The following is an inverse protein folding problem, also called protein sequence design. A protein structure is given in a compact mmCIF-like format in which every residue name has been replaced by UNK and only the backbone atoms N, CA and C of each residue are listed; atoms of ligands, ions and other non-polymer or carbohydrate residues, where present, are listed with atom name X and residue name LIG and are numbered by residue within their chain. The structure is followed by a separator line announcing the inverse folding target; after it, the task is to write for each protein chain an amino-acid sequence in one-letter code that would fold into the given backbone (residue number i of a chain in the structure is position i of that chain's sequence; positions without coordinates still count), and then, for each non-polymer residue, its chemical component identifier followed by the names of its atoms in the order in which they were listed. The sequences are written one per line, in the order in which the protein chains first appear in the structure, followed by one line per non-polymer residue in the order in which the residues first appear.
data_IF_409833822219
#
_entry.id   IF_409833822219
#
_cell.length_a   1.000
_cell.length_b   1.000
_cell.length_c   1.000
_cell.angle_alpha   90.00
_cell.angle_beta   90.00
_cell.angle_gamma   90.00
#
_symmetry.space_group_name_H-M   'P 1'
#
loop_
_entity.id
_entity.type
_entity.pdbx_description
1 polymer ?
#
# COMPACT_ATOMS: atom_id res chain seq x y z
N UNK A 1 7.24 4.91 -3.93
CA UNK A 1 6.95 5.37 -2.78
C UNK A 1 8.72 4.99 -1.81
N UNK A 2 9.39 6.10 -1.68
CA UNK A 2 10.35 6.02 -0.63
C UNK A 2 9.99 5.95 0.42
N UNK A 3 9.75 4.77 0.87
CA UNK A 3 9.40 4.52 2.27
C UNK A 3 11.03 5.15 3.53
N UNK A 4 10.69 6.05 4.03
CA UNK A 4 11.46 7.06 4.63
C UNK A 4 11.89 5.68 5.64
N UNK A 5 13.72 5.16 5.38
CA UNK A 5 13.77 4.01 5.82
C UNK A 5 13.74 4.47 7.28
N UNK A 6 14.81 5.68 7.46
CA UNK A 6 14.53 5.94 8.99
C UNK A 6 13.37 5.75 9.59
N UNK A 7 12.28 6.00 9.54
CA UNK A 7 11.12 6.07 10.35
C UNK A 7 10.45 4.45 10.37
N UNK A 8 11.13 3.62 9.21
CA UNK A 8 11.33 2.06 9.64
C UNK A 8 11.77 1.77 10.80
N UNK A 9 12.61 1.49 10.50
CA UNK A 9 13.37 1.81 11.27
C UNK A 9 13.95 2.11 12.80
N UNK A 10 12.91 3.26 13.33
CA UNK A 10 12.81 4.09 14.51
C UNK A 10 11.02 2.94 15.10
N UNK A 11 10.58 2.26 14.67
CA UNK A 11 8.90 1.45 14.75
C UNK A 11 9.66 0.13 15.06
N UNK A 12 9.49 -0.11 16.43
CA UNK A 12 9.75 -1.80 16.64
C UNK A 12 8.78 -2.65 16.07
N UNK A 13 9.90 -3.12 15.15
CA UNK A 13 9.46 -4.51 14.07
C UNK A 13 10.30 -5.72 14.00
N UNK A 14 9.58 -6.63 13.59
CA UNK A 14 10.41 -8.23 13.67
C UNK A 14 11.61 -8.22 12.76
N UNK A 15 12.41 -7.03 12.41
CA UNK A 15 13.60 -7.22 11.67
C UNK A 15 14.48 -8.05 12.20
N UNK A 16 14.82 -7.62 13.76
CA UNK A 16 15.75 -7.96 14.50
C UNK A 16 15.69 -9.56 14.93
N UNK A 17 14.38 -9.98 15.29
CA UNK A 17 13.69 -11.15 15.37
C UNK A 17 14.12 -12.17 14.12
N UNK A 18 13.65 -11.55 12.71
CA UNK A 18 14.31 -12.14 11.63
C UNK A 18 15.42 -12.28 11.83
N UNK A 19 16.65 -11.21 11.64
CA UNK A 19 18.13 -11.60 11.34
C UNK A 19 18.19 -12.95 12.61
N UNK A 20 18.24 -12.81 13.86
CA UNK A 20 18.24 -13.56 14.94
C UNK A 20 17.48 -15.14 14.27
N UNK A 21 16.70 -15.64 13.53
CA UNK A 21 16.23 -16.83 13.41
C UNK A 21 16.50 -16.81 11.68
N UNK A 22 16.10 -16.19 11.30
CA UNK A 22 16.00 -16.97 9.88
C UNK A 22 16.74 -18.07 9.42
N UNK A 23 18.09 -17.65 9.83
CA UNK A 23 19.09 -18.71 8.76
C UNK A 23 19.01 -20.02 9.71
N UNK A 24 18.39 -20.31 10.86
CA UNK A 24 18.26 -21.23 11.52
C UNK A 24 17.12 -21.88 10.89
N UNK A 25 15.59 -21.40 10.46
CA UNK A 25 14.77 -21.43 9.85
C UNK A 25 14.72 -21.99 8.64
N UNK A 26 15.54 -21.05 7.80
CA UNK A 26 16.10 -21.46 6.19
C UNK A 26 16.90 -22.98 6.06
N UNK A 27 17.84 -23.53 7.02
CA UNK A 27 18.42 -24.30 6.99
C UNK A 27 17.64 -25.78 7.42
N UNK A 28 16.82 -25.25 8.08
CA UNK A 28 15.33 -26.66 8.76
C UNK A 28 14.49 -26.80 7.38
N UNK A 29 13.91 -25.69 6.69
CA UNK A 29 13.30 -25.98 5.42
C UNK A 29 13.62 -25.53 3.94
N UNK A 30 14.75 -25.85 3.55
CA UNK A 30 15.19 -25.56 2.76
C UNK A 30 14.22 -25.47 1.04
N UNK A 31 13.53 -26.07 0.99
CA UNK A 31 12.57 -25.98 -0.07
C UNK A 31 11.52 -25.12 -0.40
N UNK A 32 10.37 -24.37 1.13
CA UNK A 32 9.62 -23.75 1.36
C UNK A 32 9.73 -22.05 0.68
N UNK A 33 11.23 -21.23 0.08
CA UNK A 33 11.81 -20.40 0.27
C UNK A 33 11.45 -19.03 0.82
N UNK A 34 11.86 -17.89 0.66
CA UNK A 34 12.03 -16.30 1.42
C UNK A 34 10.56 -16.20 2.13
N UNK A 35 9.33 -15.89 1.78
CA UNK A 35 8.44 -15.51 2.37
C UNK A 35 7.75 -16.98 3.04
N UNK A 36 7.88 -18.27 3.23
CA UNK A 36 7.51 -19.11 4.21
C UNK A 36 8.66 -18.90 5.26
N UNK A 37 9.66 -18.54 5.34
CA UNK A 37 10.66 -18.65 6.05
C UNK A 37 10.46 -17.37 6.95
N UNK A 38 10.07 -16.68 6.38
CA UNK A 38 9.63 -15.10 6.94
C UNK A 38 8.33 -15.42 8.05
N UNK A 39 7.76 -16.50 7.33
CA UNK A 39 6.11 -16.52 8.26
C UNK A 39 6.30 -17.74 9.68
N UNK A 40 7.27 -18.35 9.47
CA UNK A 40 7.77 -19.58 10.24
C UNK A 40 8.74 -18.36 11.29
N UNK A 41 9.66 -17.79 10.61
CA UNK A 41 9.97 -16.92 12.02
C UNK A 41 8.92 -16.12 12.68
N UNK A 42 7.84 -15.46 11.79
CA UNK A 42 6.78 -14.70 12.85
C UNK A 42 5.89 -15.64 13.44
N UNK A 43 5.88 -16.81 13.28
CA UNK A 43 5.09 -18.05 14.06
C UNK A 43 5.87 -18.40 15.60
N UNK A 44 7.01 -18.36 15.19
CA UNK A 44 8.42 -18.58 16.97
C UNK A 44 7.83 -16.76 17.31
N UNK A 45 7.83 -15.94 16.82
CA UNK A 45 7.43 -13.97 17.70
C UNK A 45 6.11 -14.34 18.06
N UNK A 46 5.56 -15.08 17.21
CA UNK A 46 4.00 -15.05 17.90
C UNK A 46 3.67 -16.16 18.96
N UNK A 47 4.44 -16.85 19.12
CA UNK A 47 4.76 -17.67 20.57
C UNK A 47 5.64 -17.61 21.38
N UNK A 48 6.16 -16.38 21.69
CA UNK A 48 6.34 -15.99 22.73
C UNK A 48 5.19 -15.11 23.30
N UNK A 49 5.74 -15.29 25.08
CA UNK A 49 4.96 -14.75 26.47
C UNK A 49 4.78 -13.12 25.64
N UNK A 50 3.79 -12.84 26.35
CA UNK A 50 3.70 -11.25 26.87
C UNK A 50 5.24 -10.90 27.17
N UNK A 51 5.44 -11.32 28.33
CA UNK A 51 6.94 -11.10 28.96
C UNK A 51 7.95 -11.01 28.05
N UNK A 52 8.37 -11.88 27.42
CA UNK A 52 9.25 -12.15 26.35
C UNK A 52 8.96 -11.28 25.45
N UNK A 53 8.02 -10.60 24.80
CA UNK A 53 7.54 -9.77 23.61
C UNK A 53 8.35 -8.41 24.32
N UNK A 54 7.94 -8.14 25.22
CA UNK A 54 8.39 -6.94 26.44
C UNK A 54 9.82 -6.85 26.67
N UNK A 55 10.47 -7.79 26.94
CA UNK A 55 11.68 -7.79 27.01
C UNK A 55 12.56 -7.92 25.51
N UNK A 56 11.85 -8.29 24.38
CA UNK A 56 12.35 -7.99 23.40
C UNK A 56 12.26 -6.74 22.84
N UNK A 57 11.08 -5.64 22.74
CA UNK A 57 11.07 -4.63 23.46
C UNK A 57 12.24 -3.48 23.91
N UNK A 58 12.43 -4.12 25.01
CA UNK A 58 13.44 -3.40 25.99
C UNK A 58 14.64 -3.40 25.16
N UNK A 59 15.47 -5.06 24.70
CA UNK A 59 16.14 -5.43 24.14
C UNK A 59 16.00 -4.01 22.45
N UNK A 60 15.26 -4.50 21.95
CA UNK A 60 15.81 -3.22 20.74
C UNK A 60 16.08 -1.80 21.20
N UNK A 61 14.96 -1.68 22.17
CA UNK A 61 15.70 -0.03 22.56
C UNK A 61 16.84 0.49 23.47
N UNK A 62 17.61 -0.91 23.65
CA UNK A 62 19.08 -0.89 23.93
C UNK A 62 19.81 -0.90 23.37
N UNK A 63 19.79 -1.51 22.11
CA UNK A 63 20.48 -1.44 21.09
C UNK A 63 19.79 -2.09 20.24
N UNK A 64 19.58 -0.75 19.12
CA UNK A 64 19.13 -0.24 18.24
C UNK A 64 19.89 -1.11 17.20
N UNK A 65 19.40 -2.49 16.36
CA UNK A 65 20.09 -2.82 15.12
C UNK A 65 20.25 -1.86 14.32
N UNK A 66 21.97 -2.04 14.08
CA UNK A 66 22.60 -1.67 12.94
C UNK A 66 21.68 -1.59 11.56
N UNK A 67 21.13 -0.18 11.16
CA UNK A 67 20.64 -0.71 9.82
C UNK A 67 21.49 -1.49 8.73
N UNK A 68 22.59 -1.30 8.54
CA UNK A 68 23.49 -2.02 8.04
C UNK A 68 23.31 -3.67 8.02
N UNK A 69 23.62 -4.18 9.37
CA UNK A 69 23.11 -5.15 9.16
C UNK A 69 21.69 -5.79 8.93
N UNK A 70 20.93 -4.89 9.08
CA UNK A 70 19.27 -5.36 8.56
C UNK A 70 19.29 -5.67 6.96
N UNK A 71 19.65 -4.24 6.45
CA UNK A 71 19.79 -4.23 5.24
C UNK A 71 20.77 -5.52 4.47
N UNK A 72 22.03 -5.87 4.59
CA UNK A 72 23.01 -6.88 4.26
C UNK A 72 22.18 -8.12 4.46
N UNK A 73 21.57 -8.06 5.78
CA UNK A 73 20.96 -9.78 5.65
C UNK A 73 20.37 -10.26 4.58
N UNK A 74 21.02 -11.51 4.50
CA UNK A 74 20.88 -12.33 3.42
C UNK A 74 19.28 -12.21 2.95
N UNK A 75 17.95 -11.80 3.49
CA UNK A 75 16.63 -12.23 3.44
C UNK A 75 16.37 -11.64 1.92
N UNK A 76 16.98 -10.43 1.41
CA UNK A 76 16.59 -10.00 0.14
C UNK A 76 17.14 -10.45 -1.14
N UNK A 77 18.15 -11.59 -0.83
CA UNK A 77 18.75 -11.90 -2.05
C UNK A 77 17.70 -13.19 -2.33
N UNK A 78 17.59 -13.68 -1.19
CA UNK A 78 16.81 -15.66 -0.77
C UNK A 78 15.50 -15.50 -2.03
N UNK A 79 15.59 -16.25 -2.79
CA UNK A 79 14.42 -16.35 -4.01
C UNK A 79 13.25 -17.57 -3.07
N UNK A 80 12.20 -16.83 -3.43
CA UNK A 80 11.02 -17.74 -3.10
C UNK A 80 10.26 -17.93 -4.42
N UNK A 81 9.22 -18.91 -4.19
CA UNK A 81 8.54 -19.25 -4.97
C UNK A 81 7.48 -18.03 -5.40
N UNK A 82 7.41 -17.76 -6.57
CA UNK A 82 6.71 -16.28 -7.30
C UNK A 82 7.33 -15.42 -7.14
N UNK A 83 8.82 -15.37 -6.99
CA UNK A 83 9.69 -14.31 -6.91
C UNK A 83 9.32 -13.30 -8.58
N UNK A 84 9.53 -14.03 -9.23
CA UNK A 84 9.27 -13.97 -10.64
C UNK A 84 8.02 -12.93 -10.93
N UNK A 85 7.04 -13.36 -10.32
CA UNK A 85 5.91 -12.61 -10.30
C UNK A 85 5.48 -11.35 -9.20
N UNK A 86 6.15 -11.60 -7.84
CA UNK A 86 6.07 -10.29 -7.46
C UNK A 86 7.09 -9.15 -7.57
N UNK A 87 8.34 -9.42 -7.56
CA UNK A 87 9.58 -8.50 -7.66
C UNK A 87 10.32 -7.94 -8.52
N UNK A 88 9.55 -9.06 -9.85
CA UNK A 88 9.64 -8.56 -11.32
C UNK A 88 8.90 -7.96 -12.32
N UNK A 89 7.44 -8.61 -11.37
CA UNK A 89 6.28 -7.88 -12.58
C UNK A 89 5.94 -6.63 -12.53
N UNK A 90 5.75 -5.61 -13.66
CA UNK A 90 5.24 -4.71 -13.94
C UNK A 90 4.28 -4.02 -13.32
N UNK A 91 3.97 -2.61 -13.03
CA UNK A 91 3.11 -2.42 -12.13
C UNK A 91 3.01 -1.91 -10.84
N UNK A 92 1.98 -1.31 -10.01
CA UNK A 92 2.16 -0.60 -8.46
C UNK A 92 1.55 -2.10 -7.92
N UNK A 93 0.18 -2.28 -7.94
CA UNK A 93 -0.37 -3.39 -7.51
C UNK A 93 -0.75 -4.90 -8.35
N UNK A 94 -1.30 -6.01 -7.37
CA UNK A 94 -1.78 -6.85 -8.14
C UNK A 94 -2.97 -7.02 -8.31
N UNK A 95 -3.55 -7.75 -9.09
CA UNK A 95 -4.99 -8.35 -9.44
C UNK A 95 -5.04 -9.80 -9.96
N UNK A 96 -5.30 -9.81 -8.52
CA UNK A 96 -5.15 -11.78 -8.34
C UNK A 96 -6.63 -12.19 -8.25
N UNK A 97 -6.74 -13.25 -9.70
CA UNK A 97 -7.86 -13.77 -9.93
C UNK A 97 -8.06 -15.53 -9.09
N UNK A 98 -9.10 -15.57 -8.40
CA UNK A 98 -9.51 -16.40 -7.33
C UNK A 98 -10.93 -17.00 -7.94
N UNK A 99 -11.78 -16.54 -8.70
CA UNK A 99 -12.79 -17.43 -8.76
C UNK A 99 -12.99 -17.66 -10.33
N UNK A 100 -13.29 -18.59 -10.95
CA UNK A 100 -13.07 -19.15 -12.59
C UNK A 100 -13.95 -19.68 -12.78
N UNK A 101 -14.83 -19.68 -12.06
CA UNK A 101 -16.56 -19.80 -12.52
C UNK A 101 -17.16 -19.18 -13.96
N UNK A 102 -16.66 -18.13 -14.12
CA UNK A 102 -17.27 -17.24 -15.18
C UNK A 102 -15.69 -16.86 -15.77
N UNK A 103 -16.08 -17.42 -17.17
CA UNK A 103 -14.83 -16.56 -18.41
C UNK A 103 -15.17 -15.72 -18.59
N UNK A 104 -17.01 -15.12 -19.11
CA UNK A 104 -17.12 -13.96 -20.26
C UNK A 104 -16.98 -13.04 -19.27
N UNK A 105 -18.03 -13.03 -17.69
CA UNK A 105 -17.47 -11.98 -16.90
C UNK A 105 -16.53 -11.19 -16.14
N UNK A 106 -15.21 -12.59 -16.15
CA UNK A 106 -13.80 -12.09 -16.15
C UNK A 106 -13.06 -11.22 -17.25
N UNK A 107 -13.52 -11.59 -18.80
CA UNK A 107 -12.99 -10.74 -19.44
C UNK A 107 -13.39 -9.64 -20.25
N UNK A 108 -14.84 -9.09 -19.56
CA UNK A 108 -15.21 -8.12 -19.46
C UNK A 108 -14.80 -7.47 -18.54
N UNK A 109 -14.18 -7.88 -17.35
CA UNK A 109 -13.56 -6.72 -16.17
C UNK A 109 -12.16 -6.75 -16.58
N UNK A 110 -11.71 -7.84 -17.03
CA UNK A 110 -9.97 -7.59 -17.84
C UNK A 110 -10.13 -6.03 -18.90
N UNK A 111 -11.37 -6.57 -19.73
CA UNK A 111 -11.47 -5.47 -20.79
C UNK A 111 -11.10 -4.29 -20.29
N UNK A 112 -12.39 -4.25 -19.37
CA UNK A 112 -12.98 -2.29 -18.77
C UNK A 112 -11.47 -1.97 -17.60
N UNK A 113 -10.70 -3.28 -17.18
CA UNK A 113 -9.24 -2.63 -16.25
C UNK A 113 -8.50 -1.97 -17.51
N UNK A 114 -8.24 -2.60 -18.51
CA UNK A 114 -7.35 -2.08 -19.44
C UNK A 114 -7.51 -0.58 -20.13
N UNK A 115 -9.20 -0.35 -20.31
CA UNK A 115 -9.46 0.54 -20.57
C UNK A 115 -9.17 1.56 -19.61
N UNK A 116 -9.52 1.73 -18.70
CA UNK A 116 -9.07 2.19 -17.71
C UNK A 116 -7.79 2.80 -17.09
N UNK A 117 -6.80 1.91 -17.72
CA UNK A 117 -5.41 2.43 -17.50
C UNK A 117 -5.32 3.08 -18.42
N UNK A 118 -5.61 2.79 -20.17
CA UNK A 118 -5.35 3.70 -21.01
C UNK A 118 -5.88 4.86 -20.50
N UNK A 119 -7.33 5.44 -20.19
CA UNK A 119 -7.97 6.29 -19.71
C UNK A 119 -6.92 7.09 -19.08
N UNK A 120 -5.94 7.02 -17.87
CA UNK A 120 -5.16 7.69 -16.67
C UNK A 120 -3.86 7.80 -17.82
N UNK A 121 -3.38 6.99 -18.45
CA UNK A 121 -2.05 7.31 -19.08
C UNK A 121 -2.57 8.29 -20.15
N UNK A 122 -3.51 8.43 -20.82
CA UNK A 122 -4.33 9.48 -21.76
C UNK A 122 -3.66 11.00 -21.31
N UNK A 123 -4.60 11.01 -19.70
CA UNK A 123 -5.20 12.34 -19.04
C UNK A 123 -3.57 12.81 -18.53
N UNK A 124 -2.42 12.13 -18.69
CA UNK A 124 -1.03 12.48 -18.30
C UNK A 124 -0.48 12.78 -19.09
N UNK A 125 -0.52 12.96 -20.70
CA UNK A 125 -0.19 13.32 -21.78
C UNK A 125 -0.63 14.72 -22.35
N UNK A 126 -2.09 15.33 -21.97
CA UNK A 126 -2.76 16.17 -22.27
C UNK A 126 -2.71 17.57 -21.61
N UNK A 127 -2.23 17.19 -20.51
CA UNK A 127 -2.22 18.26 -19.28
C UNK A 127 -0.72 18.99 -19.41
N UNK A 128 0.28 17.88 -20.41
CA UNK A 128 1.95 18.79 -20.42
C UNK A 128 2.18 19.44 -21.43
N UNK A 129 0.50 19.30 -22.49
CA UNK A 129 1.04 20.13 -23.53
C UNK A 129 0.19 21.26 -23.78
N UNK A 130 -0.43 21.83 -22.53
CA UNK A 130 -1.17 23.42 -22.69
C UNK A 130 -0.15 24.94 -22.47
N UNK A 131 0.77 24.62 -21.75
CA UNK A 131 1.48 25.52 -21.44
C UNK A 131 2.47 26.21 -22.24
N UNK A 132 2.96 25.79 -23.34
CA UNK A 132 3.96 26.54 -24.20
C UNK A 132 3.41 27.32 -25.37
N UNK A 133 2.12 27.72 -25.37
CA UNK A 133 2.05 28.44 -26.65
C UNK A 133 0.86 29.75 -26.22
N UNK A 134 1.26 30.32 -25.13
CA UNK A 134 0.57 31.43 -24.49
C UNK A 134 1.58 32.81 -24.58
N UNK A 135 2.40 33.24 -25.22
CA UNK A 135 3.22 34.18 -25.05
C UNK A 135 3.27 34.65 -26.78
N UNK A 136 1.93 35.19 -27.71
CA UNK A 136 2.10 36.33 -28.19
C UNK A 136 0.76 36.70 -28.48
N UNK A 137 0.73 37.69 -27.58
CA UNK A 137 0.25 39.11 -28.51
C UNK A 137 -0.93 39.87 -27.25
N UNK A 138 0.02 41.08 -26.69
CA UNK A 138 -0.64 42.31 -25.72
C UNK A 138 -1.46 43.20 -26.99
N UNK A 139 -2.05 43.83 -26.59
CA UNK A 139 -2.21 45.49 -27.78
C UNK A 139 -3.17 44.96 -28.62
N UNK A 140 -4.41 45.62 -28.82
CA UNK A 140 -5.09 46.90 -28.76
C UNK A 140 -6.82 46.82 -29.42
N UNK A 141 -7.23 47.75 -28.22
CA UNK A 141 -8.21 48.23 -28.57
C UNK A 141 -9.59 47.98 -29.49
N UNK A 142 -10.88 47.76 -28.48
CA UNK A 142 -11.80 48.65 -28.97
C UNK A 142 -13.49 47.88 -28.12
N UNK A 143 -13.54 48.43 -27.02
CA UNK A 143 -15.61 48.46 -27.47
C UNK A 143 -16.73 48.92 -27.92
N UNK A 144 -18.12 49.24 -27.64
CA UNK A 144 -18.33 48.64 -26.78
C UNK A 144 -19.69 48.06 -26.98
N UNK A 145 -20.91 47.91 -25.62
CA UNK A 145 -22.07 47.91 -25.15
C UNK A 145 -22.58 46.59 -25.87
N UNK A 146 -24.14 45.98 -25.30
CA UNK A 146 -24.70 46.36 -23.84
C UNK A 146 -25.65 45.63 -23.42
N UNK A 147 -25.95 45.51 -22.21
CA UNK A 147 -27.15 45.01 -21.55
C UNK A 147 -27.68 43.43 -21.53
N UNK A 148 -27.65 43.05 -20.29
CA UNK A 148 -29.04 42.32 -19.67
C UNK A 148 -27.92 41.61 -18.33
N UNK A 149 -28.10 41.95 -17.15
CA UNK A 149 -29.56 42.39 -15.91
C UNK A 149 -29.99 41.43 -15.33
N UNK A 150 -29.68 41.74 -14.00
CA UNK A 150 -30.43 41.03 -12.82
C UNK A 150 -30.34 39.76 -12.58
N UNK A 151 -30.36 39.18 -10.59
CA UNK A 151 -30.23 39.87 -9.89
C UNK A 151 -29.95 38.45 -8.70
N UNK A 152 -29.10 39.24 -7.53
CA UNK A 152 -29.44 38.67 -6.54
C UNK A 152 -29.00 37.21 -5.69
N UNK A 153 -28.19 36.79 -4.48
CA UNK A 153 -28.00 37.62 -3.57
C UNK A 153 -26.98 37.15 -2.34
N UNK A 154 -26.88 37.99 -1.60
CA UNK A 154 -25.73 38.36 -0.45
C UNK A 154 -25.98 37.83 0.77
N UNK A 155 -25.07 37.00 1.26
CA UNK A 155 -24.54 37.15 2.84
C UNK A 155 -23.46 36.71 2.89
N UNK A 156 -22.62 38.06 4.14
CA UNK A 156 -21.07 38.60 4.52
C UNK A 156 -21.24 38.02 6.03
N UNK A 157 -19.96 38.26 6.04
CA UNK A 157 -19.22 37.56 7.67
C UNK A 157 -18.10 37.20 7.30
N UNK A 158 -17.12 37.64 7.32
CA UNK A 158 -16.42 39.00 8.18
C UNK A 158 -15.31 38.20 9.24
N UNK A 159 -14.25 38.43 9.37
CA UNK A 159 -12.90 37.59 9.57
C UNK A 159 -11.33 38.42 9.27
N UNK A 160 -11.27 39.89 9.77
CA UNK A 160 -10.02 40.23 9.70
C UNK A 160 -9.05 39.91 10.63
N UNK A 161 -7.78 39.47 10.06
CA UNK A 161 -6.83 39.27 11.32
C UNK A 161 -5.30 39.73 10.05
N UNK A 162 -5.35 40.91 10.69
CA UNK A 162 -3.73 41.76 10.48
C UNK A 162 -2.25 40.45 10.87
N UNK A 163 -1.24 40.28 9.46
CA UNK A 163 -0.27 39.88 9.91
C UNK A 163 0.80 41.49 9.99
N UNK A 164 1.32 41.18 10.66
CA UNK A 164 2.61 42.64 11.20
C UNK A 164 4.01 41.97 10.40
N UNK A 165 4.14 42.80 9.58
CA UNK A 165 5.56 43.71 9.39
C UNK A 165 6.86 43.29 10.13
N UNK A 166 7.77 42.58 9.95
CA UNK A 166 8.85 43.22 10.11
C UNK A 166 10.60 42.23 9.95
N UNK A 167 11.42 43.20 9.41
CA UNK A 167 12.97 41.83 9.64
C UNK A 167 13.47 40.36 9.02
N UNK A 168 13.88 40.82 8.18
CA UNK A 168 15.34 41.38 7.51
C UNK A 168 16.13 40.64 8.01
N UNK A 169 17.57 40.68 7.12
CA UNK A 169 19.13 39.61 7.70
C UNK A 169 19.10 38.44 6.83
N UNK A 170 19.48 38.97 5.52
CA UNK A 170 20.58 38.68 5.03
C UNK A 170 21.80 37.78 5.27
N UNK A 171 22.51 36.61 4.18
CA UNK A 171 23.11 36.07 4.34
C UNK A 171 23.62 35.79 2.99
N UNK A 172 24.61 36.44 2.17
CA UNK A 172 25.26 36.73 1.42
C UNK A 172 26.40 35.64 1.46
N UNK A 173 26.81 33.91 0.68
CA UNK A 173 27.21 33.11 0.84
C UNK A 173 27.62 32.68 -0.48
N UNK A 174 28.82 33.22 -1.36
CA UNK A 174 29.05 32.86 -2.23
C UNK A 174 29.75 31.52 -1.89
N UNK A 175 29.23 30.94 -2.81
CA UNK A 175 30.05 29.27 -3.17
C UNK A 175 30.18 29.13 -3.95
N UNK A 176 30.74 29.45 -5.33
CA UNK A 176 31.43 28.81 -6.55
C UNK A 176 31.80 27.51 -6.47
N UNK A 177 30.99 26.29 -7.19
CA UNK A 177 31.58 25.39 -7.27
C UNK A 177 30.50 24.23 -8.38
N UNK A 178 31.64 24.68 -9.83
CA UNK A 178 31.67 23.19 -10.80
C UNK A 178 30.29 23.05 -11.60
N UNK A 179 30.57 23.76 -12.71
CA UNK A 179 29.82 23.23 -14.11
C UNK A 179 30.11 21.62 -13.84
N UNK A 180 29.33 20.87 -13.84
CA UNK A 180 29.45 19.54 -14.06
C UNK A 180 27.67 18.82 -15.04
N UNK A 181 27.55 19.53 -16.22
CA UNK A 181 26.71 19.33 -16.91
C UNK A 181 26.66 17.71 -17.29
N UNK A 182 26.06 17.32 -16.67
CA UNK A 182 25.63 16.01 -17.46
C UNK A 182 24.48 16.54 -17.25
N UNK A 183 23.99 16.06 -18.80
CA UNK A 183 22.50 15.92 -19.26
C UNK A 183 22.25 14.39 -18.72
N UNK A 184 21.75 14.77 -17.52
CA UNK A 184 21.03 13.78 -17.15
C UNK A 184 19.61 13.69 -18.11
N UNK A 185 19.74 13.12 -19.49
CA UNK A 185 18.59 12.66 -19.91
C UNK A 185 17.19 12.71 -19.29
N UNK A 186 16.65 13.59 -18.74
CA UNK A 186 15.57 13.87 -18.47
C UNK A 186 14.88 12.63 -18.59
N UNK A 187 14.81 11.44 -17.18
CA UNK A 187 13.86 10.17 -17.38
C UNK A 187 12.60 10.22 -18.15
N UNK A 188 12.49 10.10 -19.03
CA UNK A 188 11.49 10.62 -20.34
C UNK A 188 10.69 9.60 -19.73
N UNK A 189 9.49 10.39 -18.78
CA UNK A 189 7.98 9.64 -18.71
C UNK A 189 7.93 7.58 -18.76
N UNK A 190 7.94 7.56 -18.39
CA UNK A 190 8.13 5.70 -18.77
C UNK A 190 6.37 5.67 -19.33
N UNK A 191 6.39 5.85 -20.60
CA UNK A 191 5.13 5.72 -21.27
C UNK A 191 4.91 4.04 -21.64
N UNK A 192 3.69 3.88 -20.64
CA UNK A 192 3.10 1.97 -20.51
C UNK A 192 3.46 1.29 -19.76
N UNK A 193 3.87 1.95 -18.95
CA UNK A 193 3.78 0.79 -17.56
C UNK A 193 2.29 -0.03 -17.16
N UNK A 194 1.56 -0.63 -17.25
CA UNK A 194 0.59 -1.50 -16.40
C UNK A 194 0.46 -0.88 -15.27
N UNK A 195 -0.61 0.14 -14.46
CA UNK A 195 -0.82 0.18 -13.09
C UNK A 195 -0.81 -1.22 -12.50
N UNK A 196 -1.66 -1.94 -12.33
CA UNK A 196 -1.87 -3.34 -12.55
C UNK A 196 -1.10 -4.81 -13.11
N UNK A 197 -0.40 -5.58 -12.25
CA UNK A 197 -0.26 -6.98 -12.57
C UNK A 197 -1.15 -7.48 -12.07
N UNK A 198 -1.69 -8.69 -13.37
CA UNK A 198 -3.12 -9.25 -13.25
C UNK A 198 -2.16 -10.89 -13.02
N UNK A 199 -2.83 -11.32 -12.01
CA UNK A 199 -2.37 -12.91 -11.85
C UNK A 199 -3.78 -13.66 -11.78
N UNK A 200 -3.30 -14.61 -13.54
CA UNK A 200 -4.74 -15.36 -13.73
C UNK A 200 -3.95 -16.74 -14.33
N UNK A 201 -4.34 -17.90 -13.13
CA UNK A 201 -3.25 -19.01 -13.09
C UNK A 201 -4.34 -19.63 -14.68
N UNK A 202 -3.39 -20.14 -15.33
CA UNK A 202 -3.56 -20.92 -16.22
C UNK A 202 -3.76 -22.23 -16.42
N UNK A 203 -2.56 -22.97 -15.82
CA UNK A 203 -2.75 -24.19 -15.17
C UNK A 203 -3.70 -24.83 -14.38
N UNK A 204 -5.20 -26.13 -14.02
CA UNK A 204 -5.44 -26.73 -13.16
C UNK A 204 -4.89 -26.23 -11.89
N UNK A 205 -4.12 -26.78 -11.55
CA UNK A 205 -3.01 -26.93 -10.21
C UNK A 205 -2.89 -25.27 -9.80
N UNK A 206 -2.83 -24.71 -10.55
CA UNK A 206 -2.69 -23.09 -9.96
C UNK A 206 -3.83 -22.67 -9.81
N UNK A 207 -4.69 -23.09 -10.53
CA UNK A 207 -6.24 -22.60 -10.31
C UNK A 207 -6.66 -23.27 -9.32
N UNK A 208 -6.35 -24.42 -8.70
CA UNK A 208 -6.93 -25.20 -7.50
C UNK A 208 -6.24 -24.45 -6.56
N UNK A 209 -5.13 -24.32 -6.19
CA UNK A 209 -4.41 -23.45 -5.48
C UNK A 209 -4.75 -21.99 -5.07
N UNK A 210 -5.34 -21.28 -5.82
CA UNK A 210 -5.73 -19.78 -6.09
C UNK A 210 -7.32 -20.08 -5.93
N UNK A 211 -7.96 -20.84 -5.92
CA UNK A 211 -9.28 -20.82 -6.32
C UNK A 211 -9.92 -20.58 -4.73
N UNK A 212 -10.69 -19.27 -4.33
CA UNK A 212 -11.52 -19.32 -3.27
C UNK A 212 -10.70 -19.14 -2.35
N UNK A 213 -9.28 -18.92 -2.25
CA UNK A 213 -8.66 -18.17 -1.11
C UNK A 213 -8.52 -17.05 -0.47
N UNK A 214 -8.57 -17.18 0.77
CA UNK A 214 -8.98 -16.10 1.56
C UNK A 214 -7.67 -14.87 1.86
N UNK A 215 -7.98 -13.65 2.12
CA UNK A 215 -7.14 -12.43 1.59
C UNK A 215 -5.99 -12.49 2.45
N UNK A 216 -5.75 -13.11 3.80
CA UNK A 216 -4.59 -13.52 4.64
C UNK A 216 -3.83 -14.51 3.35
N UNK A 217 -4.16 -15.77 3.02
CA UNK A 217 -3.85 -16.53 2.43
C UNK A 217 -2.76 -15.66 0.96
N UNK A 218 -3.52 -15.05 -0.02
CA UNK A 218 -3.15 -14.49 -0.52
C UNK A 218 -1.86 -13.39 -0.78
N UNK A 219 -2.29 -12.40 1.05
CA UNK A 219 -1.13 -11.66 1.10
C UNK A 219 0.13 -12.78 1.43
N UNK A 220 0.18 -14.12 2.38
CA UNK A 220 1.43 -14.60 2.49
C UNK A 220 1.66 -15.29 1.35
N UNK A 221 1.06 -15.10 0.43
CA UNK A 221 1.79 -15.89 -0.75
C UNK A 221 2.57 -14.61 -1.96
N UNK A 222 2.11 -13.71 -1.71
CA UNK A 222 2.42 -12.29 -2.48
C UNK A 222 3.12 -11.30 -1.99
N UNK A 223 3.21 -11.33 -0.61
CA UNK A 223 4.11 -10.34 0.34
C UNK A 223 4.90 -10.82 1.39
N UNK A 224 5.64 -10.26 1.80
CA UNK A 224 6.21 -10.24 3.21
C UNK A 224 6.02 -10.03 3.97
N UNK A 225 5.76 -10.94 4.89
CA UNK A 225 5.80 -10.64 6.25
C UNK A 225 6.07 -9.95 7.22
N UNK A 226 5.93 -8.91 8.36
CA UNK A 226 6.20 -8.22 9.65
C UNK A 226 5.01 -8.30 10.45
N UNK A 227 5.85 -7.74 11.64
CA UNK A 227 5.04 -7.49 13.18
C UNK A 227 5.14 -6.36 13.41
N UNK A 228 4.42 -5.25 13.81
CA UNK A 228 4.72 -4.32 14.38
C UNK A 228 3.62 -4.04 15.24
N UNK A 229 3.83 -2.40 16.02
CA UNK A 229 2.88 -2.10 17.18
C UNK A 229 1.61 -1.73 16.93
N UNK A 230 0.27 -2.45 16.98
CA UNK A 230 -0.95 -2.66 17.14
C UNK A 230 -1.03 -1.18 17.79
N UNK A 231 -1.69 0.10 16.69
CA UNK A 231 -2.45 1.37 17.27
C UNK A 231 -3.01 1.16 18.73
N UNK A 232 -2.65 2.05 19.40
CA UNK A 232 -3.36 2.06 20.76
C UNK A 232 -4.84 2.12 20.45
N UNK A 233 -5.27 1.53 21.55
CA UNK A 233 -6.96 1.82 21.67
C UNK A 233 -7.60 3.41 21.86
N UNK A 234 -8.18 3.96 21.42
CA UNK A 234 -8.85 5.26 21.86
C UNK A 234 -9.22 5.19 23.36
N UNK A 235 -9.25 6.34 23.63
CA UNK A 235 -9.30 6.52 25.40
C UNK A 235 -10.51 6.10 26.12
N UNK A 236 -10.75 5.12 26.58
CA UNK A 236 -11.88 4.80 27.45
C UNK A 236 -12.46 3.64 26.64
N UNK A 237 -11.79 2.73 25.55
CA UNK A 237 -12.25 1.34 24.50
C UNK A 237 -11.38 0.55 25.25
N UNK A 238 -11.88 -0.52 25.76
CA UNK A 238 -11.44 -1.73 25.47
C UNK A 238 -10.98 -2.32 24.65
N UNK A 239 -9.50 -2.98 24.70
CA UNK A 239 -9.12 -4.03 23.66
C UNK A 239 -9.95 -4.98 23.18
N UNK A 240 -9.74 -5.19 22.12
CA UNK A 240 -10.33 -6.13 21.49
C UNK A 240 -10.29 -7.96 22.09
N UNK A 241 -11.21 -8.52 22.49
CA UNK A 241 -11.44 -9.86 22.70
C UNK A 241 -12.36 -11.01 21.95
N UNK A 242 -11.47 -12.25 22.03
CA UNK A 242 -10.46 -12.34 22.23
C UNK A 242 -9.57 -11.26 21.04
N UNK A 243 -8.00 -11.89 21.60
CA UNK A 243 -7.23 -11.17 20.89
C UNK A 243 -6.49 -11.73 19.70
N UNK A 244 -6.34 -10.88 18.78
CA UNK A 244 -6.10 -11.92 17.66
C UNK A 244 -4.88 -10.71 16.56
N UNK A 245 -3.87 -12.01 16.63
CA UNK A 245 -2.60 -10.81 15.96
C UNK A 245 -2.78 -10.04 14.49
N UNK A 246 -3.75 -10.49 13.99
CA UNK A 246 -4.26 -9.29 12.70
C UNK A 246 -4.73 -8.28 13.27
N UNK A 247 -4.91 -7.99 14.86
CA UNK A 247 -5.50 -6.66 15.15
C UNK A 247 -4.70 -5.81 16.44
N UNK A 248 -4.77 -6.87 17.26
CA UNK A 248 -3.53 -6.34 18.18
C UNK A 248 -3.61 -7.97 19.65
N UNK A 249 -2.74 -8.40 19.68
CA UNK A 249 -2.00 -9.22 20.42
C UNK A 249 -0.92 -9.41 21.09
N UNK A 250 -0.95 -8.88 22.15
CA UNK A 250 -0.74 -8.39 23.10
C UNK A 250 0.08 -7.03 22.83
N UNK A 251 -0.44 -6.11 22.20
CA UNK A 251 0.21 -4.85 21.79
C UNK A 251 1.04 -4.68 19.77
N UNK A 252 0.39 -5.87 19.73
CA UNK A 252 1.60 -6.09 18.50
C UNK A 252 0.67 -6.69 17.05
N UNK A 253 0.83 -6.32 15.69
CA UNK A 253 -0.21 -6.60 14.86
C UNK A 253 0.64 -7.40 13.71
N UNK A 254 0.17 -8.48 13.41
CA UNK A 254 0.94 -8.82 11.84
C UNK A 254 0.56 -7.95 10.55
N UNK A 255 1.36 -7.80 9.71
CA UNK A 255 1.89 -7.09 8.65
C UNK A 255 2.06 -7.88 7.16
N UNK A 256 1.61 -6.86 6.59
CA UNK A 256 2.52 -7.01 5.17
C UNK A 256 3.24 -6.02 3.97
N UNK A 257 3.96 -6.24 3.48
CA UNK A 257 4.86 -5.48 2.75
C UNK A 257 4.64 -6.04 0.96
N UNK A 258 4.86 -4.95 -0.09
CA UNK A 258 4.92 -5.28 -1.11
C UNK A 258 4.01 -4.38 -2.11
N UNK A 259 3.50 -4.84 -3.30
CA UNK A 259 2.59 -4.72 -4.16
C UNK A 259 0.58 -4.32 -3.45
N UNK A 260 0.07 -3.21 -3.62
CA UNK A 260 -0.90 -3.93 -3.37
C UNK A 260 -1.74 -4.94 -3.69
N UNK A 261 -2.78 -5.37 -2.79
CA UNK A 261 -3.13 -6.73 -3.47
C UNK A 261 -4.77 -6.30 -3.43
N UNK A 262 -5.29 -6.77 -4.67
CA UNK A 262 -6.73 -6.89 -4.89
C UNK A 262 -7.04 -8.25 -5.75
N UNK A 263 -8.48 -8.47 -4.90
CA UNK A 263 -9.17 -9.86 -5.25
C UNK A 263 -10.47 -9.88 -6.28
N UNK A 264 -10.37 -10.39 -7.32
CA UNK A 264 -11.32 -11.08 -7.83
C UNK A 264 -11.90 -12.41 -7.64
N UNK A 265 -13.29 -11.93 -6.92
CA UNK A 265 -13.68 -13.11 -6.36
C UNK A 265 -15.25 -13.77 -7.15
N UNK A 266 -15.66 -14.26 -6.66
CA UNK A 266 -17.24 -14.90 -7.44
C UNK A 266 -18.25 -13.45 -7.52
N UNK A 267 -18.04 -13.05 -6.41
CA UNK A 267 -18.67 -12.05 -6.65
C UNK A 267 -18.66 -10.46 -7.55
N UNK A 268 -17.49 -10.67 -7.64
CA UNK A 268 -16.50 -10.31 -8.97
C UNK A 268 -17.13 -9.83 -10.40
N UNK A 269 -17.66 -11.15 -10.64
CA UNK A 269 -18.69 -12.05 -11.90
C UNK A 269 -19.97 -11.01 -11.79
N UNK A 270 -20.70 -10.80 -10.66
CA UNK A 270 -22.05 -9.66 -10.70
C UNK A 270 -21.57 -8.43 -11.05
N UNK A 271 -20.67 -8.02 -10.17
CA UNK A 271 -20.54 -6.12 -10.02
C UNK A 271 -19.73 -5.92 -10.48
N UNK A 272 -18.64 -6.61 -11.12
CA UNK A 272 -17.17 -5.90 -11.86
C UNK A 272 -16.90 -5.08 -10.67
N UNK A 273 -16.40 -5.65 -9.67
CA UNK A 273 -15.76 -4.93 -8.58
C UNK A 273 -14.58 -5.70 -7.67
N UNK A 274 -13.66 -5.43 -7.66
CA UNK A 274 -12.68 -6.14 -6.80
C UNK A 274 -12.37 -5.32 -5.30
N UNK A 275 -12.13 -6.60 -4.56
CA UNK A 275 -11.67 -6.10 -3.12
C UNK A 275 -10.18 -5.99 -2.82
N UNK A 276 -10.06 -4.69 -2.68
CA UNK A 276 -8.84 -4.11 -2.08
C UNK A 276 -8.40 -4.31 -0.57
N UNK A 277 -6.93 -5.01 -0.53
CA UNK A 277 -7.06 -5.99 0.52
C UNK A 277 -6.00 -4.74 1.68
N UNK A 278 -6.33 -4.67 2.83
CA UNK A 278 -5.41 -4.12 3.45
C UNK A 278 -4.21 -5.08 4.06
N UNK A 279 -2.76 -4.51 4.26
CA UNK A 279 -1.62 -4.88 4.20
C UNK A 279 -1.45 -4.66 5.85
N UNK A 280 -2.10 -3.69 6.48
CA UNK A 280 -1.60 -3.41 7.70
C UNK A 280 -3.15 -2.82 7.99
N UNK A 281 -2.59 -2.46 9.66
CA UNK A 281 -4.25 -1.79 10.42
C UNK A 281 -4.12 -0.34 9.55
N UNK A 282 -5.06 0.37 9.46
CA UNK A 282 -5.32 1.68 9.26
C UNK A 282 -4.76 2.38 10.76
N UNK A 283 -4.58 3.67 10.50
CA UNK A 283 -4.39 4.28 11.51
C UNK A 283 -5.27 4.37 13.21
N UNK A 284 -6.36 3.65 12.63
CA UNK A 284 -7.65 3.36 13.42
C UNK A 284 -7.44 2.18 14.46
N UNK A 285 -7.41 2.23 15.66
CA UNK A 285 -7.16 0.86 16.11
C UNK A 285 -8.86 -0.36 16.04
N UNK A 286 -8.58 -1.50 15.63
CA UNK A 286 -9.80 -2.42 15.35
C UNK A 286 -9.95 -2.61 13.83
N UNK A 287 -9.00 -2.01 12.93
CA UNK A 287 -9.20 -2.78 11.93
C UNK A 287 -7.96 -3.89 11.79
N UNK A 288 -8.50 -4.88 10.71
CA UNK A 288 -7.45 -6.22 10.73
C UNK A 288 -7.17 -6.13 9.51
N UNK A 289 -5.38 -6.67 9.43
CA UNK A 289 -4.84 -7.36 8.52
C UNK A 289 -5.53 -7.90 7.57
N UNK A 290 -5.64 -7.96 6.34
CA UNK A 290 -6.97 -8.63 5.47
C UNK A 290 -7.63 -8.46 5.42
N UNK A 291 -8.79 -7.16 6.41
CA UNK A 291 -9.49 -6.78 6.12
C UNK A 291 -9.84 -6.23 4.38
N UNK A 292 -11.05 -6.27 4.05
CA UNK A 292 -11.52 -5.24 2.72
C UNK A 292 -12.03 -4.88 1.96
N UNK A 293 -12.49 -3.88 0.92
CA UNK A 293 -13.26 -3.06 0.39
C UNK A 293 -13.16 -3.58 -1.06
N UNK A 294 -14.69 -2.85 -1.35
CA UNK A 294 -14.92 -3.22 -2.82
C UNK A 294 -14.85 -2.18 -3.25
N UNK A 295 -14.17 -1.92 -4.60
CA UNK A 295 -14.33 -1.20 -5.85
C UNK A 295 -14.94 -1.03 -7.40
N UNK A 296 -15.01 -0.51 -8.58
CA UNK A 296 -15.67 -0.68 -9.21
C UNK A 296 -14.00 -0.69 -10.06
N UNK A 297 -13.90 -1.74 -10.83
CA UNK A 297 -13.03 -1.82 -11.80
C UNK A 297 -12.59 -0.38 -12.69
N UNK A 298 -13.46 0.41 -12.95
CA UNK A 298 -13.35 1.75 -13.55
C UNK A 298 -12.62 2.66 -12.61
N UNK A 299 -12.47 1.97 -11.24
CA UNK A 299 -12.05 3.46 -10.78
C UNK A 299 -10.86 2.85 -10.01
N UNK A 300 -10.04 1.66 -10.11
CA UNK A 300 -9.08 0.58 -9.15
C UNK A 300 -7.93 1.15 -9.32
N UNK A 301 -7.59 2.21 -10.89
CA UNK A 301 -6.50 2.76 -11.17
C UNK A 301 -6.18 3.84 -10.63
N UNK A 302 -6.73 4.65 -10.27
CA UNK A 302 -6.68 6.25 -9.69
C UNK A 302 -6.76 6.16 -8.38
N UNK A 303 -7.59 5.02 -7.73
CA UNK A 303 -7.52 4.69 -6.34
C UNK A 303 -6.41 4.58 -5.98
N UNK A 304 -5.49 3.32 -7.12
CA UNK A 304 -4.68 2.83 -6.19
C UNK A 304 -3.32 3.97 -6.49
N UNK A 305 -3.73 4.99 -7.53
CA UNK A 305 -2.47 6.14 -7.79
C UNK A 305 -2.54 6.62 -6.28
N UNK A 306 -3.74 7.55 -6.17
CA UNK A 306 -4.18 8.34 -4.94
C UNK A 306 -3.50 7.64 -3.66
N UNK A 307 -3.67 5.92 -3.85
CA UNK A 307 -3.27 5.47 -2.11
C UNK A 307 -1.57 5.38 -2.35
N UNK A 308 -1.05 5.51 -3.33
CA UNK A 308 0.48 4.85 -2.92
C UNK A 308 0.87 6.36 -3.01
N UNK A 309 0.08 7.39 -3.59
CA UNK A 309 0.48 9.28 -3.36
C UNK A 309 0.58 9.64 -2.06
N UNK A 310 -0.39 8.85 -0.90
CA UNK A 310 -0.46 9.05 0.18
C UNK A 310 -1.53 10.16 0.37
N UNK A 311 -2.37 10.70 -0.78
CA UNK A 311 -3.59 11.29 -1.41
C UNK A 311 -4.68 10.93 -0.56
N UNK A 312 -4.67 9.47 -0.57
CA UNK A 312 -6.10 8.88 0.42
C UNK A 312 -5.54 7.91 1.01
N UNK A 313 -6.57 7.94 2.36
CA UNK A 313 -6.26 6.45 2.81
C UNK A 313 -7.89 5.72 2.70
N UNK A 314 -7.49 4.76 2.41
CA UNK A 314 -8.88 3.62 2.81
C UNK A 314 -9.18 3.36 4.05
N UNK A 315 -10.62 4.21 4.86
CA UNK A 315 -10.16 4.19 5.95
C UNK A 315 -11.38 3.17 5.93
N UNK A 316 -11.03 1.47 5.94
CA UNK A 316 -11.87 0.43 6.37
C UNK A 316 -13.42 1.16 7.19
N UNK A 317 -13.36 2.20 8.01
CA UNK A 317 -14.78 2.74 7.88
C UNK A 317 -14.94 2.59 9.88
N UNK A 318 -14.53 1.84 10.70
CA UNK A 318 -14.57 1.26 11.49
C UNK A 318 -15.89 0.06 11.41
N UNK A 319 -16.78 0.08 12.55
CA UNK A 319 -17.82 -1.34 12.21
C UNK A 319 -18.31 -1.90 11.29
N UNK A 320 -18.98 -1.17 10.37
CA UNK A 320 -19.83 -1.69 9.19
C UNK A 320 -19.21 -1.49 7.86
N UNK A 321 -18.02 -1.64 7.63
CA UNK A 321 -17.55 -1.41 5.71
C UNK A 321 -16.74 -2.16 5.42
N UNK A 322 -15.78 -3.15 6.06
CA UNK A 322 -15.32 -4.56 5.76
C UNK A 322 -16.50 -5.67 5.62
N UNK A 323 -15.82 -6.86 4.54
CA UNK A 323 -16.44 -7.85 4.37
C UNK A 323 -16.19 -8.63 5.84
N UNK A 324 -17.47 -8.91 6.75
CA UNK A 324 -17.22 -10.17 8.19
C UNK A 324 -17.24 -10.95 7.74
N UNK A 325 -17.83 -11.68 6.70
CA UNK A 325 -17.52 -13.27 6.75
C UNK A 325 -16.11 -13.32 5.81
N UNK A 326 -15.45 -12.50 5.52
CA UNK A 326 -13.91 -12.82 4.83
C UNK A 326 -12.89 -12.12 6.08
N UNK A 327 -13.32 -11.26 7.07
CA UNK A 327 -12.37 -10.74 8.10
C UNK A 327 -12.67 -12.35 8.89
N UNK A 328 -13.83 -12.64 9.31
CA UNK A 328 -14.17 -13.72 10.45
C UNK A 328 -13.18 -15.09 9.79
N UNK A 329 -12.74 -15.29 8.50
CA UNK A 329 -12.19 -16.27 7.50
C UNK A 329 -10.44 -15.64 8.08
N UNK A 330 -10.29 -14.79 7.73
CA UNK A 330 -8.82 -14.33 8.42
C UNK A 330 -8.48 -14.39 9.30
N UNK A 331 -9.09 -14.25 10.19
CA UNK A 331 -9.36 -14.37 11.97
C UNK A 331 -9.00 -15.82 11.91
N UNK A 332 -9.80 -16.65 11.61
CA UNK A 332 -9.91 -18.16 12.08
C UNK A 332 -8.25 -18.53 11.14
N UNK A 333 -8.16 -18.38 10.45
CA UNK A 333 -6.44 -18.67 9.28
C UNK A 333 -5.58 -18.00 10.47
N UNK A 334 -5.67 -17.43 10.85
CA UNK A 334 -4.55 -16.58 11.56
C UNK A 334 -4.40 -17.27 12.82
N UNK A 335 -4.95 -18.15 12.99
CA UNK A 335 -4.74 -19.39 14.39
C UNK A 335 -4.17 -20.61 14.14
N UNK A 336 -4.27 -20.39 13.01
CA UNK A 336 -3.62 -22.03 11.60
C UNK A 336 -2.14 -22.03 11.61
N UNK A 337 -1.96 -22.85 12.49
CA UNK A 337 -0.19 -23.23 12.27
C UNK A 337 -0.32 -22.92 10.77
N UNK A 338 1.53 -22.52 10.60
CA UNK A 338 1.37 -22.25 9.30
C UNK A 338 2.40 -23.47 8.58
N UNK A 339 1.66 -24.13 7.63
CA UNK A 339 1.79 -25.50 6.55
C UNK A 339 2.73 -25.23 5.44
#
# INVERSE_FOLDING_TARGET
MYVDHEQVLRTPNLSLFLAEHYDAVKARFPDEGRRKWRLRVAEMFWSLSAEDKDAYLTKISQNPPDPDSIVNADFGLNRAPLDDITDNSPGRGFVLRTDYSDEDAWQAFHARLRDAEAELIKCEHESDSEDDDANMADADTEAPSAAHAAASSSTDAGGDSAMDDEDAEDSEDDDDDDDDDQDFEDDHVRVGFPIFYVINAKSPDKRAMLSGISNLAALRLLNDVDVQRAPNPPQGTKRIRPPNRLVDHHGWQEVYFGKSLWIYDAKSNEDQCVRVVSQKGAALYGTATGDSWRARVSHICELLLHMEAGRMTIDFGGMDRWDWAERARNMEEAVRPVT
#
